data_IF_844186300352
#
_entry.id   IF_844186300352
#
_cell.length_a   1.000
_cell.length_b   1.000
_cell.length_c   1.000
_cell.angle_alpha   90.00
_cell.angle_beta   90.00
_cell.angle_gamma   90.00
#
_symmetry.space_group_name_H-M   'P 1'
#
loop_
_entity.id
_entity.type
_entity.pdbx_description
1 polymer ?
#
# COMPACT_ATOMS: atom_id res chain seq x y z
N UNK A 1 -28.55 31.34 10.40
CA UNK A 1 -27.97 30.33 11.25
C UNK A 1 -29.00 29.36 11.07
N UNK A 2 -29.91 28.94 10.39
CA UNK A 2 -30.67 28.21 9.66
C UNK A 2 -30.65 27.94 8.19
N UNK A 3 -30.47 29.07 7.16
CA UNK A 3 -30.42 28.93 5.70
C UNK A 3 -28.93 28.55 5.36
N UNK A 4 -27.84 29.29 5.77
CA UNK A 4 -26.73 29.11 5.28
C UNK A 4 -25.79 28.08 5.61
N UNK A 5 -26.78 26.49 7.08
CA UNK A 5 -26.39 25.07 6.37
C UNK A 5 -27.62 24.45 5.83
N UNK A 6 -28.33 24.73 4.82
CA UNK A 6 -28.85 24.17 4.06
C UNK A 6 -28.80 24.33 2.56
N UNK A 7 -27.68 25.69 2.87
CA UNK A 7 -26.79 26.09 1.30
C UNK A 7 -25.63 25.32 0.91
N UNK A 8 -24.94 24.83 2.17
CA UNK A 8 -24.05 23.67 2.50
C UNK A 8 -24.36 22.64 2.14
N UNK A 9 -25.55 22.29 2.42
CA UNK A 9 -26.27 20.57 1.72
C UNK A 9 -26.40 20.45 0.66
N UNK A 10 -26.68 21.43 -0.19
CA UNK A 10 -27.11 21.62 -1.72
C UNK A 10 -25.84 21.55 -2.36
N UNK A 11 -25.21 23.04 -2.13
CA UNK A 11 -23.89 22.66 -2.60
C UNK A 11 -22.91 21.65 -2.49
N UNK A 12 -23.12 20.79 -0.87
CA UNK A 12 -22.19 19.86 -1.43
C UNK A 12 -22.66 18.78 -1.67
N UNK A 13 -23.55 18.22 -2.35
CA UNK A 13 -24.20 17.48 -3.29
C UNK A 13 -23.91 17.80 -4.66
N UNK A 14 -23.64 19.21 -5.23
CA UNK A 14 -23.22 20.15 -6.18
C UNK A 14 -22.06 19.81 -6.65
N UNK A 15 -20.87 19.74 -5.68
CA UNK A 15 -19.40 19.52 -5.39
C UNK A 15 -19.24 18.45 -6.14
N UNK A 16 -20.46 17.53 -5.67
CA UNK A 16 -20.07 15.62 -5.91
C UNK A 16 -20.13 15.33 -7.24
N UNK A 17 -20.83 16.79 -8.14
CA UNK A 17 -20.83 16.54 -9.48
C UNK A 17 -20.10 17.71 -10.52
N UNK A 18 -19.78 18.73 -9.73
CA UNK A 18 -19.02 19.73 -11.14
C UNK A 18 -17.72 20.43 -10.20
N UNK A 19 -17.11 19.42 -9.09
CA UNK A 19 -15.46 19.44 -8.45
C UNK A 19 -14.55 18.32 -8.87
N UNK A 20 -14.80 18.02 -9.94
CA UNK A 20 -13.19 17.23 -10.28
C UNK A 20 -12.02 18.85 -10.79
N UNK A 21 -11.27 19.11 -9.66
CA UNK A 21 -10.20 20.06 -9.70
C UNK A 21 -9.34 19.49 -11.17
N UNK A 22 -8.87 20.42 -11.66
CA UNK A 22 -7.84 20.43 -12.99
C UNK A 22 -6.52 19.89 -11.89
N UNK A 23 -6.21 19.74 -10.41
CA UNK A 23 -5.30 18.93 -10.17
C UNK A 23 -5.65 17.56 -9.82
N UNK A 24 -6.58 16.92 -10.23
CA UNK A 24 -7.22 16.02 -9.52
C UNK A 24 -7.05 15.21 -11.27
N UNK A 25 -7.84 15.86 -12.51
CA UNK A 25 -7.56 15.71 -13.78
C UNK A 25 -6.20 15.75 -14.35
N UNK A 26 -5.28 16.41 -13.48
CA UNK A 26 -3.44 16.13 -13.95
C UNK A 26 -3.12 14.72 -13.30
N UNK A 27 -3.50 14.19 -12.03
CA UNK A 27 -3.13 13.30 -11.80
C UNK A 27 -3.69 11.50 -12.83
N UNK A 28 -4.67 12.01 -13.30
CA UNK A 28 -5.74 10.97 -14.02
C UNK A 28 -4.61 10.34 -15.13
N UNK A 29 -3.07 10.46 -15.18
CA UNK A 29 -2.41 10.07 -15.83
C UNK A 29 -1.25 10.34 -15.20
N UNK A 30 -0.80 9.03 -14.68
CA UNK A 30 0.38 7.66 -15.30
C UNK A 30 0.14 6.41 -13.92
N UNK A 31 -0.33 5.73 -14.01
CA UNK A 31 0.75 4.53 -12.91
C UNK A 31 1.79 5.09 -12.47
N UNK A 32 1.74 5.21 -11.08
CA UNK A 32 3.46 5.70 -10.21
C UNK A 32 3.70 4.87 -10.64
N UNK A 33 5.09 4.28 -11.68
CA UNK A 33 5.90 3.42 -11.56
C UNK A 33 7.02 3.23 -10.84
N UNK A 34 7.58 4.61 -10.27
CA UNK A 34 8.05 4.47 -8.60
C UNK A 34 7.75 3.84 -7.43
N UNK A 35 6.31 4.16 -7.46
CA UNK A 35 5.50 3.09 -6.41
C UNK A 35 5.48 1.74 -6.84
N UNK A 36 4.95 1.18 -7.77
CA UNK A 36 5.27 0.09 -8.01
C UNK A 36 6.14 -0.65 -8.33
N UNK A 37 7.69 0.17 -8.24
CA UNK A 37 8.89 -0.78 -8.59
C UNK A 37 9.19 -0.69 -6.98
N UNK A 38 9.08 0.09 -6.29
CA UNK A 38 9.45 0.19 -4.81
C UNK A 38 8.63 -0.78 -4.25
N UNK A 39 7.70 -1.54 -4.36
CA UNK A 39 6.44 -2.22 -4.45
C UNK A 39 7.05 -3.71 -4.72
N UNK A 40 7.47 -3.81 -5.46
CA UNK A 40 8.08 -4.65 -5.99
C UNK A 40 9.61 -5.51 -5.83
N UNK A 41 10.52 -4.14 -5.11
CA UNK A 41 11.73 -4.71 -4.29
C UNK A 41 11.53 -5.08 -3.50
N UNK A 42 10.51 -3.80 -2.57
CA UNK A 42 9.91 -4.21 -1.26
C UNK A 42 9.92 -6.06 -1.14
N UNK A 43 8.60 -6.44 -1.55
CA UNK A 43 8.49 -7.64 -1.34
C UNK A 43 9.61 -8.74 -1.75
N UNK A 44 9.86 -8.28 -2.82
CA UNK A 44 11.28 -9.44 -3.16
C UNK A 44 12.70 -9.29 -1.98
N UNK A 45 12.59 -8.35 -1.42
CA UNK A 45 13.60 -8.49 -0.28
C UNK A 45 12.65 -8.75 1.19
N UNK A 46 11.34 -8.81 1.30
CA UNK A 46 10.79 -9.30 2.60
C UNK A 46 10.66 -10.89 1.79
N UNK A 47 10.44 -11.67 0.78
CA UNK A 47 10.50 -13.03 0.71
C UNK A 47 12.28 -13.72 0.80
N UNK A 48 13.37 -12.47 0.31
CA UNK A 48 14.91 -13.27 0.13
C UNK A 48 14.69 -13.44 2.24
N UNK A 49 14.41 -12.19 2.79
CA UNK A 49 14.90 -12.02 4.30
C UNK A 49 14.15 -13.71 4.65
N UNK A 50 12.94 -13.49 4.71
CA UNK A 50 11.90 -14.61 5.22
C UNK A 50 12.23 -15.70 4.96
N UNK A 51 12.52 -16.39 4.11
CA UNK A 51 12.64 -17.20 3.19
C UNK A 51 13.90 -17.38 3.27
N UNK A 52 15.09 -16.92 3.17
CA UNK A 52 16.47 -17.11 3.69
C UNK A 52 16.12 -17.44 5.30
N UNK A 53 16.04 -16.59 5.99
CA UNK A 53 15.90 -17.21 7.27
C UNK A 53 15.55 -18.73 7.84
N UNK A 54 14.16 -18.69 6.74
CA UNK A 54 13.44 -19.67 6.96
C UNK A 54 14.09 -20.70 6.77
N UNK A 55 14.70 -21.19 5.53
CA UNK A 55 15.99 -21.95 4.84
C UNK A 55 16.98 -22.37 5.86
N UNK A 56 17.56 -21.18 6.20
CA UNK A 56 18.89 -21.07 7.40
C UNK A 56 19.00 -22.05 8.63
N UNK A 57 17.54 -21.83 9.19
CA UNK A 57 17.50 -22.05 10.57
C UNK A 57 16.52 -23.14 10.60
N UNK A 58 15.40 -23.44 9.85
CA UNK A 58 14.22 -23.80 9.90
C UNK A 58 14.08 -24.11 11.45
N UNK A 59 12.17 -24.41 11.52
CA UNK A 59 11.68 -24.03 12.76
C UNK A 59 11.55 -25.22 13.70
N UNK A 60 12.85 -25.50 13.66
CA UNK A 60 13.02 -26.75 14.59
C UNK A 60 13.04 -26.94 15.94
N UNK A 61 12.95 -25.85 16.87
CA UNK A 61 12.94 -25.31 17.87
C UNK A 61 12.19 -23.88 18.64
N UNK A 62 11.85 -23.92 19.68
CA UNK A 62 11.18 -22.36 20.59
C UNK A 62 12.24 -21.39 19.92
N UNK A 63 13.62 -21.23 19.89
CA UNK A 63 14.30 -20.35 19.42
C UNK A 63 14.59 -19.65 18.44
N UNK A 64 14.66 -20.74 17.29
CA UNK A 64 14.59 -20.86 16.09
C UNK A 64 13.20 -20.34 15.27
N UNK A 65 12.56 -20.35 16.14
CA UNK A 65 10.94 -20.18 15.39
C UNK A 65 10.86 -18.19 15.99
N UNK A 66 11.18 -18.11 17.47
CA UNK A 66 11.73 -16.33 17.67
C UNK A 66 12.28 -16.04 16.54
N UNK A 67 13.33 -16.46 16.49
CA UNK A 67 14.33 -15.72 15.10
C UNK A 67 13.92 -15.49 13.94
N UNK A 68 13.24 -16.39 13.36
CA UNK A 68 12.62 -16.30 12.41
C UNK A 68 11.21 -15.32 11.89
N UNK A 69 10.60 -15.64 13.48
CA UNK A 69 9.38 -14.76 13.69
C UNK A 69 9.92 -12.97 13.62
N UNK A 70 11.02 -12.79 14.33
CA UNK A 70 11.93 -11.56 14.65
C UNK A 70 12.66 -11.08 13.00
N UNK A 71 12.95 -11.87 12.09
CA UNK A 71 13.77 -11.69 11.36
C UNK A 71 12.44 -11.19 9.90
N UNK A 72 11.30 -12.03 10.33
CA UNK A 72 10.09 -11.16 9.33
C UNK A 72 9.58 -10.10 9.55
N UNK A 73 8.99 -10.09 10.92
CA UNK A 73 8.26 -8.75 11.31
C UNK A 73 9.28 -7.67 11.33
N UNK A 74 11.05 -7.83 11.57
CA UNK A 74 11.90 -6.50 11.40
C UNK A 74 12.05 -6.60 9.84
N UNK A 75 11.45 -7.39 8.99
CA UNK A 75 12.49 -7.27 7.85
C UNK A 75 11.04 -6.13 7.09
N UNK A 76 9.58 -6.31 7.23
CA UNK A 76 8.40 -5.80 6.94
C UNK A 76 8.68 -4.33 7.75
N UNK A 77 8.88 -4.43 8.97
CA UNK A 77 9.10 -2.70 9.51
C UNK A 77 10.28 -1.90 8.94
N UNK A 78 11.58 -2.58 8.50
CA UNK A 78 12.50 -2.03 8.00
C UNK A 78 12.38 -1.72 6.58
N UNK A 79 11.39 -2.68 5.70
CA UNK A 79 11.13 -1.97 4.90
C UNK A 79 10.18 -1.32 4.16
N UNK A 80 9.30 -1.40 4.81
CA UNK A 80 8.35 -0.31 5.16
C UNK A 80 8.77 1.22 5.49
N UNK A 81 9.68 1.76 6.47
CA UNK A 81 10.18 2.11 6.83
C UNK A 81 10.74 2.94 5.51
N UNK A 82 11.46 2.05 4.88
CA UNK A 82 12.06 2.67 3.50
C UNK A 82 11.81 2.65 2.53
N UNK A 83 10.20 2.50 2.58
CA UNK A 83 9.72 2.44 1.24
C UNK A 83 8.31 3.47 1.15
N UNK A 84 7.79 3.46 2.49
CA UNK A 84 6.81 3.83 2.86
C UNK A 84 6.24 5.57 2.00
N UNK A 85 7.69 6.37 2.41
CA UNK A 85 7.21 7.71 1.72
C UNK A 85 6.97 7.51 -0.22
N UNK A 86 7.66 6.77 -0.64
CA UNK A 86 7.47 6.14 -2.25
C UNK A 86 6.05 5.41 -2.43
N UNK A 87 5.65 4.14 -1.59
CA UNK A 87 4.45 3.61 -2.45
C UNK A 87 3.20 3.49 -1.01
N UNK A 88 3.62 3.91 0.14
CA UNK A 88 2.29 3.55 1.48
C UNK A 88 3.04 2.15 1.84
N UNK A 89 4.08 1.81 1.17
CA UNK A 89 4.38 0.85 2.07
C UNK A 89 3.70 -0.69 2.60
N UNK A 90 2.92 -1.06 1.13
CA UNK A 90 1.98 -1.80 1.19
C UNK A 90 2.30 -3.54 1.10
N UNK A 91 3.41 -4.09 0.61
CA UNK A 91 4.26 -5.12 0.76
C UNK A 91 3.54 -6.13 0.63
N UNK A 92 2.23 -6.46 0.34
CA UNK A 92 1.29 -7.69 0.52
C UNK A 92 -0.11 -7.31 0.05
N UNK A 93 -0.65 -7.99 -1.21
CA UNK A 93 -1.88 -7.96 -1.77
C UNK A 93 -3.28 -8.01 -0.87
N UNK A 94 -3.35 -8.52 0.00
CA UNK A 94 -4.25 -8.98 0.43
C UNK A 94 -4.80 -7.05 1.28
N UNK A 95 -3.33 -6.13 1.89
CA UNK A 95 -3.40 -4.80 2.17
C UNK A 95 -3.63 -4.04 0.65
N UNK A 96 -3.43 -3.98 0.11
CA UNK A 96 -3.45 -3.46 -1.23
C UNK A 96 -4.82 -3.48 -1.17
N UNK A 97 -5.18 -4.63 -1.37
CA UNK A 97 -7.00 -5.15 -1.61
C UNK A 97 -7.73 -4.20 -0.52
N UNK A 98 -7.07 -4.06 0.67
CA UNK A 98 -8.09 -3.50 1.42
C UNK A 98 -7.92 -2.11 0.96
N UNK A 99 -6.97 -1.45 1.39
CA UNK A 99 -6.86 0.20 0.67
C UNK A 99 -7.73 0.40 -0.67
N UNK A 100 -7.37 -0.48 -1.29
CA UNK A 100 -8.49 -0.53 -2.48
C UNK A 100 -9.62 -0.20 -2.16
N UNK A 101 -10.42 -1.20 -1.50
CA UNK A 101 -11.81 -1.29 -0.67
C UNK A 101 -11.93 0.35 0.11
N UNK A 102 -10.96 1.01 0.88
CA UNK A 102 -10.91 1.67 1.66
C UNK A 102 -11.32 3.03 0.89
N UNK A 103 -10.77 3.10 -0.55
CA UNK A 103 -10.77 4.31 -1.43
C UNK A 103 -9.50 4.65 -1.02
N UNK A 104 -8.28 4.46 -0.64
CA UNK A 104 -7.28 5.13 -0.41
C UNK A 104 -6.13 5.11 -1.43
N UNK A 105 -6.40 3.76 -1.95
CA UNK A 105 -5.28 3.74 -2.96
C UNK A 105 -6.73 3.67 -4.28
N UNK A 106 -6.10 4.06 -5.78
CA UNK A 106 -7.17 4.10 -6.75
C UNK A 106 -7.12 2.65 -7.49
N UNK A 107 -7.74 1.81 -7.50
CA UNK A 107 -7.94 0.48 -8.36
C UNK A 107 -6.96 0.20 -9.18
N UNK A 108 -6.48 0.76 -10.26
CA UNK A 108 -5.87 0.84 -11.25
C UNK A 108 -4.48 1.14 -10.56
N UNK A 109 -4.13 1.82 -9.72
CA UNK A 109 -2.52 1.66 -8.97
C UNK A 109 -3.07 0.58 -8.09
N UNK A 110 -4.02 0.06 -7.68
CA UNK A 110 -3.73 -1.25 -6.48
C UNK A 110 -3.54 -2.05 -7.43
N UNK A 111 -4.03 -2.30 -8.53
CA UNK A 111 -3.65 -3.36 -9.60
C UNK A 111 -2.58 -3.69 -10.15
N UNK A 112 -1.50 -2.31 -10.08
CA UNK A 112 -0.38 -2.52 -10.71
C UNK A 112 0.64 -3.05 -9.33
N UNK A 113 0.16 -2.89 -8.18
CA UNK A 113 1.17 -2.87 -6.86
C UNK A 113 1.06 -4.64 -6.63
N UNK A 114 -0.40 -4.86 -7.25
CA UNK A 114 -0.96 -6.29 -7.33
C UNK A 114 0.21 -6.94 -7.83
N UNK A 115 0.49 -6.85 -9.17
CA UNK A 115 1.07 -7.56 -9.90
C UNK A 115 2.45 -7.39 -9.88
N UNK A 116 3.09 -6.64 -8.96
CA UNK A 116 4.75 -6.02 -8.55
C UNK A 116 4.78 -6.75 -7.27
N UNK A 117 3.59 -7.16 -6.51
CA UNK A 117 3.81 -8.23 -5.17
C UNK A 117 3.73 -9.25 -5.60
N UNK A 118 3.20 -9.81 -6.42
CA UNK A 118 3.66 -11.43 -6.96
C UNK A 118 4.59 -11.72 -7.59
N UNK A 119 5.01 -10.74 -8.10
CA UNK A 119 6.56 -11.24 -8.83
C UNK A 119 7.26 -11.09 -7.97
#
# INVERSE_FOLDING_TARGET
TRLAGMLRIVWGIERSITGFSEEEVKSMRILDLKAIFAELVGTMLLILIGCGVACAYGPSDGQTRLLVALAFGGGVMAIAYAIGHHSGGQLNCAVTFSLVLGGAVPWYQGLGNFVAQML
#
